data_IF_001098814131
#
_entry.id   IF_001098814131
#
_cell.length_a   1.000
_cell.length_b   1.000
_cell.length_c   1.000
_cell.angle_alpha   90.00
_cell.angle_beta   90.00
_cell.angle_gamma   90.00
#
_symmetry.space_group_name_H-M   'P 1'
#
loop_
_entity.id
_entity.type
_entity.pdbx_description
1 polymer ?
#
# COMPACT_ATOMS: atom_id res chain seq x y z
N UNK A 1 6.47 -44.70 19.07
CA UNK A 1 5.75 -44.40 18.35
C UNK A 1 6.79 -43.19 17.62
N UNK A 2 7.08 -43.60 16.29
CA UNK A 2 7.78 -42.82 15.52
C UNK A 2 7.65 -41.19 14.87
N UNK A 3 7.89 -40.35 15.66
CA UNK A 3 7.46 -38.79 14.84
C UNK A 3 8.45 -38.70 13.55
N UNK A 4 7.71 -38.86 12.76
CA UNK A 4 7.88 -38.71 10.86
C UNK A 4 8.08 -36.92 11.09
N UNK A 5 9.20 -36.57 10.79
CA UNK A 5 9.59 -35.09 10.82
C UNK A 5 9.51 -35.00 9.00
N UNK A 6 8.11 -34.30 9.42
CA UNK A 6 7.55 -33.40 8.06
C UNK A 6 9.14 -32.16 8.01
N UNK A 7 9.26 -32.82 6.26
CA UNK A 7 10.38 -32.13 5.73
C UNK A 7 10.11 -30.55 5.25
N UNK A 8 10.54 -29.40 5.40
CA UNK A 8 10.56 -28.11 5.02
C UNK A 8 9.88 -27.76 3.68
N UNK A 9 9.95 -28.95 3.35
CA UNK A 9 9.86 -28.72 1.39
C UNK A 9 8.42 -29.14 0.42
N UNK A 10 7.55 -29.79 1.78
CA UNK A 10 6.22 -30.19 1.66
C UNK A 10 5.07 -29.04 1.63
N UNK A 11 5.87 -27.77 2.28
CA UNK A 11 4.73 -26.65 2.26
C UNK A 11 5.11 -25.79 1.30
N UNK A 12 4.92 -26.49 -0.36
CA UNK A 12 4.38 -25.55 -1.25
C UNK A 12 2.88 -24.72 -0.84
N UNK A 13 2.48 -24.06 -0.18
CA UNK A 13 1.77 -23.29 -0.57
C UNK A 13 1.49 -22.59 -2.05
N UNK A 14 0.97 -23.42 -2.97
CA UNK A 14 0.22 -23.04 -3.87
C UNK A 14 -0.61 -21.89 -3.51
N UNK A 15 0.05 -21.01 -3.88
CA UNK A 15 -0.71 -19.26 -3.82
C UNK A 15 -1.91 -19.64 -4.68
N UNK A 16 -2.96 -20.17 -4.70
CA UNK A 16 -4.16 -19.94 -4.92
C UNK A 16 -4.87 -19.21 -5.52
N UNK A 17 -4.20 -17.95 -5.58
CA UNK A 17 -4.55 -16.28 -6.15
C UNK A 17 -4.37 -16.67 -7.17
N UNK A 18 -5.51 -16.59 -8.15
CA UNK A 18 -5.65 -16.17 -9.97
C UNK A 18 -4.70 -15.41 -10.01
N UNK A 19 -3.45 -15.57 -11.20
CA UNK A 19 -2.74 -14.35 -11.04
C UNK A 19 -3.71 -13.01 -12.49
N UNK A 20 -4.60 -12.70 -12.04
CA UNK A 20 -5.47 -12.32 -12.94
C UNK A 20 -4.73 -10.34 -13.87
N UNK A 21 -4.12 -10.09 -12.84
CA UNK A 21 -3.39 -8.34 -13.18
C UNK A 21 -1.63 -9.13 -13.95
N UNK A 22 -1.18 -9.04 -14.55
CA UNK A 22 0.19 -8.62 -15.44
C UNK A 22 0.95 -7.94 -14.52
N UNK A 23 1.67 -8.04 -13.85
CA UNK A 23 2.72 -6.72 -13.17
C UNK A 23 3.32 -6.20 -14.05
N UNK A 24 4.14 -6.86 -14.76
CA UNK A 24 5.19 -5.61 -15.60
C UNK A 24 4.09 -5.10 -16.57
N UNK A 25 3.17 -5.53 -16.89
CA UNK A 25 2.19 -4.76 -18.13
C UNK A 25 1.53 -3.63 -16.89
N UNK A 26 1.26 -3.60 -15.76
CA UNK A 26 0.60 -2.88 -14.65
C UNK A 26 1.60 -1.85 -14.76
N UNK A 27 3.07 -2.03 -14.30
CA UNK A 27 4.16 -0.85 -13.72
C UNK A 27 4.47 -0.44 -15.18
N UNK A 28 4.49 -0.98 -16.86
CA UNK A 28 4.49 -0.35 -17.34
C UNK A 28 3.02 1.30 -17.55
N UNK A 29 2.32 0.49 -17.08
CA UNK A 29 0.81 1.17 -17.44
C UNK A 29 0.85 2.31 -16.47
N UNK A 30 1.14 2.26 -15.23
CA UNK A 30 1.55 3.54 -13.82
C UNK A 30 2.78 3.95 -14.39
N UNK A 31 3.84 3.46 -14.96
CA UNK A 31 4.48 4.79 -15.38
C UNK A 31 4.39 5.43 -16.63
N UNK A 32 3.29 5.26 -17.58
CA UNK A 32 3.23 5.77 -18.65
C UNK A 32 1.81 6.73 -18.18
N UNK A 33 1.19 6.53 -17.28
CA UNK A 33 0.08 7.37 -16.84
C UNK A 33 0.85 8.58 -15.39
N UNK A 34 1.74 8.42 -15.01
CA UNK A 34 2.46 9.26 -14.24
C UNK A 34 2.85 10.15 -14.81
N UNK A 35 3.73 9.70 -16.48
CA UNK A 35 4.14 11.14 -16.96
C UNK A 35 3.16 12.32 -17.97
N UNK A 36 1.83 11.61 -18.27
CA UNK A 36 0.56 12.30 -18.19
C UNK A 36 -0.42 12.73 -17.35
N UNK A 37 -0.20 13.00 -16.44
CA UNK A 37 -1.24 12.88 -14.76
C UNK A 37 -1.53 13.66 -14.71
N UNK A 38 -1.38 15.02 -14.96
CA UNK A 38 -1.99 16.47 -14.92
C UNK A 38 -3.19 16.73 -15.06
N UNK A 39 -3.85 15.94 -16.25
CA UNK A 39 -5.34 16.27 -16.47
C UNK A 39 -5.81 15.17 -16.31
N UNK A 40 -5.72 13.86 -15.84
CA UNK A 40 -6.48 13.20 -15.31
C UNK A 40 -7.04 12.25 -14.32
N UNK A 41 -5.94 12.74 -13.08
CA UNK A 41 -6.33 12.13 -12.05
C UNK A 41 -7.13 12.85 -11.21
N UNK A 42 -8.36 13.86 -11.46
CA UNK A 42 -9.82 13.95 -10.53
C UNK A 42 -10.00 13.13 -9.95
N UNK A 43 -10.27 11.75 -10.06
CA UNK A 43 -10.79 10.91 -9.43
C UNK A 43 -9.59 10.36 -8.04
N UNK A 44 -8.22 9.99 -8.77
CA UNK A 44 -7.47 10.21 -7.16
C UNK A 44 -7.32 11.60 -6.07
N UNK A 45 -7.60 12.53 -6.49
CA UNK A 45 -7.95 14.22 -5.78
C UNK A 45 -8.83 13.97 -5.37
N UNK A 46 -10.13 13.42 -5.88
CA UNK A 46 -11.79 13.58 -5.28
C UNK A 46 -11.32 12.28 -4.06
N UNK A 47 -10.49 10.91 -4.74
CA UNK A 47 -10.57 10.32 -3.17
C UNK A 47 -9.45 10.91 -1.90
N UNK A 48 -8.23 11.27 -2.56
CA UNK A 48 -7.41 11.52 -1.67
C UNK A 48 -8.16 12.50 -0.55
N UNK A 49 -8.62 13.46 -1.28
CA UNK A 49 -9.62 14.53 0.00
C UNK A 49 -10.30 13.80 0.85
N UNK A 50 -11.60 12.52 0.95
CA UNK A 50 -12.43 11.72 1.13
C UNK A 50 -11.24 11.15 2.24
N UNK A 51 -10.79 10.25 2.01
CA UNK A 51 -9.43 9.69 2.80
C UNK A 51 -8.94 10.85 4.12
N UNK A 52 -8.86 11.61 3.50
CA UNK A 52 -8.25 12.65 4.69
C UNK A 52 -8.80 13.43 5.61
N UNK A 53 -10.17 13.52 4.94
CA UNK A 53 -11.01 13.73 5.75
C UNK A 53 -11.63 12.80 7.06
N UNK A 54 -11.62 11.83 6.17
CA UNK A 54 -11.46 10.48 7.55
C UNK A 54 -10.24 10.30 8.01
N UNK A 55 -9.57 10.42 7.62
CA UNK A 55 -8.20 10.28 8.79
C UNK A 55 -8.53 11.51 9.72
N UNK A 56 -8.53 12.81 9.36
CA UNK A 56 -9.16 13.83 10.41
C UNK A 56 -9.94 13.61 11.82
N UNK A 57 -11.27 12.79 11.03
CA UNK A 57 -12.02 11.80 11.51
C UNK A 57 -11.55 11.07 13.35
N UNK A 58 -10.21 10.83 13.08
CA UNK A 58 -9.96 9.69 14.04
C UNK A 58 -9.13 10.67 15.10
N UNK A 59 -9.65 10.29 15.86
CA UNK A 59 -8.78 10.69 17.36
C UNK A 59 -8.44 9.93 17.93
N UNK A 60 -6.95 9.74 16.92
CA UNK A 60 -5.79 8.51 17.63
C UNK A 60 -4.12 9.69 16.56
N UNK A 61 -3.39 9.36 17.24
CA UNK A 61 -2.28 9.87 16.42
C UNK A 61 -1.87 8.82 16.28
N UNK A 62 -0.82 9.12 15.14
CA UNK A 62 0.14 7.86 14.81
C UNK A 62 1.74 8.46 14.27
N UNK A 63 2.89 7.79 14.66
CA UNK A 63 3.91 7.92 14.65
C UNK A 63 4.53 7.63 13.24
N UNK A 64 4.14 6.25 12.83
CA UNK A 64 4.59 5.65 11.63
C UNK A 64 3.48 5.65 10.72
N UNK A 65 3.72 6.17 9.26
CA UNK A 65 3.11 5.92 8.67
C UNK A 65 3.07 5.79 6.91
N UNK A 66 2.62 4.64 6.66
CA UNK A 66 3.39 4.03 5.20
C UNK A 66 1.85 5.05 4.02
N UNK A 67 2.20 5.39 3.00
CA UNK A 67 1.73 6.10 1.75
C UNK A 67 1.65 4.66 0.92
N UNK A 68 0.77 4.45 0.30
CA UNK A 68 0.18 3.71 -0.53
C UNK A 68 -0.80 4.42 -1.92
N UNK A 69 -0.47 4.26 -3.30
CA UNK A 69 -1.49 4.64 -4.32
C UNK A 69 -0.92 5.76 -5.20
N UNK A 70 -1.63 6.42 -5.74
CA UNK A 70 -1.07 7.94 -6.29
C UNK A 70 -1.68 9.06 -5.03
N UNK A 71 -1.25 9.81 -5.11
CA UNK A 71 -1.42 10.84 -4.35
C UNK A 71 -1.02 12.54 -4.96
N UNK A 72 -2.19 13.32 -4.81
CA UNK A 72 -2.17 14.58 -5.63
C UNK A 72 -0.77 15.41 -5.34
N UNK A 73 -0.40 15.33 -3.97
CA UNK A 73 0.64 16.29 -3.22
C UNK A 73 0.49 15.64 -1.75
N UNK A 74 1.64 15.90 -1.06
CA UNK A 74 1.84 15.51 0.22
C UNK A 74 0.76 14.96 1.10
N UNK A 75 1.01 14.05 1.76
CA UNK A 75 -0.30 13.62 2.42
C UNK A 75 -0.44 14.73 3.73
N UNK A 76 0.72 15.11 4.39
CA UNK A 76 0.71 16.36 5.13
C UNK A 76 0.03 17.70 5.06
N UNK A 77 0.26 17.93 3.64
CA UNK A 77 -0.67 19.18 3.09
C UNK A 77 -1.89 19.14 3.24
N UNK A 78 -2.18 17.69 3.12
CA UNK A 78 -3.81 17.58 3.18
C UNK A 78 -4.61 17.38 4.54
N UNK A 79 -3.84 17.13 5.33
CA UNK A 79 -4.56 16.65 6.67
C UNK A 79 -3.21 17.36 7.77
N UNK A 80 -3.57 19.10 7.75
CA UNK A 80 -2.31 19.61 8.72
C UNK A 80 -2.54 19.41 10.04
N UNK A 81 -1.55 19.55 11.04
CA UNK A 81 -1.57 19.12 12.16
C UNK A 81 -1.49 17.99 12.52
N UNK A 82 -2.68 17.07 11.53
CA UNK A 82 -3.10 15.21 12.26
C UNK A 82 -1.63 14.08 12.23
N UNK A 83 -0.45 14.77 10.81
CA UNK A 83 0.62 14.11 10.81
C UNK A 83 1.87 15.12 10.99
N UNK A 84 2.20 15.99 11.49
CA UNK A 84 3.51 16.60 11.55
C UNK A 84 3.97 16.22 12.26
N UNK A 85 4.41 15.35 13.13
CA UNK A 85 4.79 14.51 13.90
C UNK A 85 5.13 12.85 13.24
N UNK A 86 4.89 12.59 12.57
CA UNK A 86 4.66 11.55 12.08
C UNK A 86 5.86 11.20 11.01
N UNK A 87 6.71 9.57 11.15
CA UNK A 87 7.38 9.61 10.21
C UNK A 87 6.87 8.98 9.04
N UNK A 88 6.97 9.38 8.20
CA UNK A 88 6.33 8.91 6.96
C UNK A 88 6.76 8.39 5.54
N UNK A 89 6.98 6.94 5.52
CA UNK A 89 7.18 6.40 4.21
C UNK A 89 6.13 6.18 3.01
N UNK A 90 6.70 7.08 2.39
CA UNK A 90 6.05 7.00 0.85
C UNK A 90 6.39 6.08 -0.39
N UNK A 91 5.54 5.24 -0.46
CA UNK A 91 5.57 4.01 -1.43
C UNK A 91 4.62 4.52 -2.50
N UNK A 92 3.91 5.86 -2.89
CA UNK A 92 3.17 5.97 -3.83
C UNK A 92 3.92 6.39 -5.01
N UNK A 93 2.39 6.22 -6.03
CA UNK A 93 3.27 5.71 -7.95
C UNK A 93 4.23 7.15 -7.80
N UNK A 94 3.63 8.03 -7.92
CA UNK A 94 4.23 9.49 -8.26
C UNK A 94 5.39 9.93 -7.68
N UNK A 95 5.63 9.65 -6.06
CA UNK A 95 6.34 10.27 -5.75
C UNK A 95 7.36 9.57 -4.57
N UNK A 96 7.51 8.59 -4.76
CA UNK A 96 7.98 7.43 -3.76
C UNK A 96 9.13 7.41 -3.02
N UNK A 97 9.10 7.02 -2.01
CA UNK A 97 10.22 7.07 -0.87
C UNK A 97 11.82 6.07 -1.48
N UNK A 98 10.40 5.34 -1.78
CA UNK A 98 11.46 3.96 -2.28
C UNK A 98 10.37 3.44 -3.36
N UNK A 99 10.67 2.76 -4.64
CA UNK A 99 9.87 1.63 -5.03
C UNK A 99 9.09 0.28 -4.34
N UNK A 100 8.27 0.04 -4.57
CA UNK A 100 7.70 -1.06 -3.54
C UNK A 100 6.55 -1.65 -4.79
N UNK A 101 6.80 -3.23 -5.13
CA UNK A 101 5.88 -4.10 -5.33
C UNK A 101 4.86 -4.22 -4.25
N UNK A 102 3.32 -3.73 -4.85
CA UNK A 102 2.02 -3.70 -4.37
C UNK A 102 1.98 -5.38 -3.98
N UNK A 103 2.27 -6.57 -4.24
CA UNK A 103 1.86 -7.67 -4.13
C UNK A 103 3.29 -8.11 -3.58
N UNK A 104 4.43 -7.54 -3.20
CA UNK A 104 5.96 -7.82 -1.76
C UNK A 104 6.09 -6.63 -1.50
N UNK A 105 5.08 -5.91 -0.67
CA UNK A 105 5.13 -5.09 0.42
C UNK A 105 6.22 -4.96 1.26
N UNK A 106 7.43 -4.53 1.15
CA UNK A 106 8.66 -5.22 2.02
C UNK A 106 8.50 -4.31 3.45
N UNK A 107 7.01 -4.25 4.03
CA UNK A 107 6.91 -3.70 5.57
C UNK A 107 7.04 -5.21 6.26
N UNK A 108 7.51 -4.31 7.30
CA UNK A 108 7.76 -5.13 8.87
C UNK A 108 6.66 -5.49 9.11
N UNK A 109 6.52 -6.71 9.72
CA UNK A 109 4.60 -6.38 10.78
C UNK A 109 4.94 -5.34 11.66
N UNK A 110 3.99 -4.64 12.56
CA UNK A 110 3.59 -3.91 13.27
C UNK A 110 4.70 -3.03 13.42
N UNK A 111 5.58 -2.67 12.01
CA UNK A 111 6.38 -1.23 12.04
C UNK A 111 5.74 0.12 11.77
N UNK A 112 4.01 -0.26 11.21
CA UNK A 112 3.43 1.07 10.80
C UNK A 112 2.14 1.10 11.81
N UNK A 113 1.43 2.18 12.29
CA UNK A 113 0.23 2.88 13.18
C UNK A 113 -0.64 3.04 11.96
N UNK A 114 -0.62 3.25 10.71
CA UNK A 114 -1.12 3.32 9.59
C UNK A 114 -0.57 2.98 8.30
N UNK A 115 -1.47 2.19 7.50
CA UNK A 115 -1.07 2.61 6.28
C UNK A 115 -2.56 3.08 5.49
N UNK A 116 -2.09 4.20 4.16
CA UNK A 116 -2.85 5.02 3.93
C UNK A 116 -2.63 4.38 2.29
N UNK A 117 -4.15 3.92 1.57
CA UNK A 117 -4.13 3.39 0.22
C UNK A 117 -4.81 3.95 -0.62
N UNK A 118 -4.93 4.94 -1.80
CA UNK A 118 -5.28 5.84 -2.58
C UNK A 118 -5.03 5.26 -4.29
N UNK A 119 -6.19 4.37 -4.43
CA UNK A 119 -6.71 3.60 -5.18
C UNK A 119 -5.64 2.86 -5.82
N UNK A 120 -4.88 1.96 -5.23
CA UNK A 120 -3.66 1.10 -4.91
C UNK A 120 -4.46 -0.46 -5.11
N UNK A 121 -4.72 -0.77 -3.92
CA UNK A 121 -5.37 -2.50 -3.88
C UNK A 121 -6.14 -2.92 -4.76
N UNK A 122 -6.94 -2.64 -5.46
CA UNK A 122 -7.71 -2.91 -6.46
C UNK A 122 -6.79 -3.57 -7.38
N UNK A 123 -5.51 -3.22 -7.92
CA UNK A 123 -4.38 -3.97 -8.43
C UNK A 123 -3.49 -4.87 -7.94
N UNK A 124 -3.65 -5.43 -6.82
CA UNK A 124 -3.33 -6.75 -6.25
C UNK A 124 -3.93 -8.25 -6.48
N UNK A 125 -3.06 -8.88 -6.88
CA UNK A 125 -3.55 -10.18 -7.23
C UNK A 125 -4.16 -11.04 -5.58
N UNK A 126 -2.78 -11.10 -5.13
CA UNK A 126 -3.53 -11.91 -4.03
C UNK A 126 -3.03 -10.35 -2.59
N UNK A 127 -4.24 -9.54 -2.47
CA UNK A 127 -4.72 -9.42 -1.33
C UNK A 127 -4.88 -9.42 -0.25
N UNK A 128 -5.30 -10.68 0.32
CA UNK A 128 -5.38 -11.31 1.31
C UNK A 128 -3.54 -11.42 1.69
N UNK A 129 -3.00 -12.10 1.11
CA UNK A 129 -2.10 -12.49 1.42
C UNK A 129 -0.48 -11.38 1.58
N UNK A 130 -1.13 -10.32 0.46
CA UNK A 130 -0.29 -8.64 0.51
C UNK A 130 -1.01 -7.89 2.14
N UNK A 131 -1.79 -8.02 2.83
CA UNK A 131 -2.65 -7.30 3.77
C UNK A 131 -2.04 -8.28 5.34
N UNK A 132 -1.81 -9.88 5.02
CA UNK A 132 -1.42 -10.80 6.12
C UNK A 132 -0.32 -10.37 6.99
N UNK A 133 0.63 -9.88 6.80
CA UNK A 133 2.05 -9.31 7.90
C UNK A 133 1.64 -8.02 8.14
N UNK A 134 0.64 -7.45 7.47
CA UNK A 134 0.26 -5.76 8.15
C UNK A 134 -0.89 -5.95 8.99
N UNK A 135 -1.10 -7.09 9.63
CA UNK A 135 -2.38 -7.32 10.54
C UNK A 135 -1.76 -6.95 12.05
N UNK A 136 -2.17 -6.35 12.44
CA UNK A 136 -1.81 -6.92 14.27
C UNK A 136 -1.82 -8.05 14.40
N UNK A 137 -1.59 -8.92 15.48
CA UNK A 137 -1.34 -10.54 16.07
C UNK A 137 -2.55 -10.14 16.88
#
# INVERSE_FOLDING_TARGET
MKYTQLNQSDIMVDSFAPNVFDTSTKQRQIRRAAQSAVDHHFLHAETAVRLSDRLLDLDQDFATVAVLGWWPTDIRSLVPGKLDQARIVDLSFNRPDAHADLEFLPLRAQSFDLIISNMALHWVNDLPGMLAPIRPA
#
